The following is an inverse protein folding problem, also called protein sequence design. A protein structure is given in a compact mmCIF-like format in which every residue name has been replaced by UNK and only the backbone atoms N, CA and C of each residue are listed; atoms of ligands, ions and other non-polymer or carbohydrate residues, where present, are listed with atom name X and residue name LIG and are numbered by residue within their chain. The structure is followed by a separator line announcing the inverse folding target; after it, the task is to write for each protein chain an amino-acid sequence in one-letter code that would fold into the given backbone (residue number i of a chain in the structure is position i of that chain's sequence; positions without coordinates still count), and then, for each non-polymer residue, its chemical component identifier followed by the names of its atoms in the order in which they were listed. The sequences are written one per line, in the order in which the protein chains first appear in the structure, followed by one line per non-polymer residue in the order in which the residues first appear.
data_IF_434159817491
#
_entry.id   IF_434159817491
#
_cell.length_a   1.000
_cell.length_b   1.000
_cell.length_c   1.000
_cell.angle_alpha   90.00
_cell.angle_beta   90.00
_cell.angle_gamma   90.00
#
_symmetry.space_group_name_H-M   'P 1'
#
loop_
_entity.id
_entity.type
_entity.pdbx_description
1 polymer ?
#
# COMPACT_ATOMS: atom_id res chain seq x y z
N UNK A 1 -22.09 10.04 12.95
CA UNK A 1 -21.09 9.78 11.89
C UNK A 1 -21.25 11.02 10.86
N UNK A 2 -21.01 11.75 10.57
CA UNK A 2 -21.02 13.16 9.86
C UNK A 2 -21.01 12.67 8.16
N UNK A 3 -21.52 13.72 7.14
CA UNK A 3 -21.14 13.47 5.70
C UNK A 3 -19.93 13.48 5.29
N UNK A 4 -18.79 13.87 6.75
CA UNK A 4 -17.45 13.81 6.61
C UNK A 4 -16.92 12.68 6.58
N UNK A 5 -17.18 11.76 7.78
CA UNK A 5 -16.59 10.67 7.43
C UNK A 5 -17.06 9.20 6.96
N UNK A 6 -18.72 9.73 6.37
CA UNK A 6 -18.98 8.57 5.60
C UNK A 6 -19.12 8.71 4.17
N UNK A 7 -18.80 9.59 3.73
CA UNK A 7 -18.78 10.11 1.98
C UNK A 7 -17.35 10.50 1.58
N UNK A 8 -17.17 11.29 2.07
CA UNK A 8 -15.92 12.31 1.51
C UNK A 8 -14.55 11.78 1.89
N UNK A 9 -14.17 11.65 3.09
CA UNK A 9 -12.99 10.59 3.13
C UNK A 9 -12.81 9.44 2.56
N UNK A 10 -14.30 8.33 2.39
CA UNK A 10 -14.04 7.44 1.76
C UNK A 10 -13.80 7.56 0.33
N UNK A 11 -14.50 8.55 -0.26
CA UNK A 11 -13.93 8.82 -1.94
C UNK A 11 -12.47 9.44 -2.08
N UNK A 12 -12.23 10.25 -0.85
CA UNK A 12 -10.54 10.90 -1.06
C UNK A 12 -10.05 9.88 -1.56
N UNK A 13 -10.02 8.12 -0.56
CA UNK A 13 -9.24 7.48 -0.06
C UNK A 13 -9.53 6.28 -1.39
N UNK A 14 -10.77 6.28 -2.32
CA UNK A 14 -11.43 5.38 -2.94
C UNK A 14 -9.68 5.03 -3.57
N UNK A 15 -9.16 5.77 -4.60
CA UNK A 15 -8.02 5.26 -5.77
C UNK A 15 -7.49 3.97 -4.70
N UNK A 16 -6.63 4.59 -3.70
CA UNK A 16 -5.93 3.73 -3.03
C UNK A 16 -6.82 1.81 -3.03
N UNK A 17 -7.92 2.23 -2.28
CA UNK A 17 -8.86 1.08 -2.13
C UNK A 17 -8.71 -0.11 -3.41
N UNK A 18 -9.61 1.12 -4.79
CA UNK A 18 -9.66 0.49 -5.92
C UNK A 18 -8.56 -0.34 -6.43
N UNK A 19 -6.84 0.17 -6.35
CA UNK A 19 -5.74 -0.52 -6.70
C UNK A 19 -5.35 -1.76 -5.76
N UNK A 20 -6.05 -1.97 -4.05
CA UNK A 20 -5.95 -2.77 -3.31
C UNK A 20 -6.28 -3.59 -3.43
N UNK A 21 -7.95 -3.77 -4.32
CA UNK A 21 -8.54 -5.22 -4.59
C UNK A 21 -8.48 -5.45 -6.14
N UNK A 22 -8.16 -4.36 -6.85
CA UNK A 22 -7.72 -4.44 -8.17
C UNK A 22 -6.50 -5.75 -7.73
N UNK A 23 -5.31 -5.30 -7.11
CA UNK A 23 -4.21 -6.01 -6.89
C UNK A 23 -4.42 -7.78 -6.47
N UNK A 24 -5.56 -7.68 -5.54
CA UNK A 24 -6.12 -9.00 -5.00
C UNK A 24 -6.80 -9.99 -6.57
N UNK A 25 -7.58 -9.36 -6.87
CA UNK A 25 -8.03 -9.57 -8.21
C UNK A 25 -6.75 -10.35 -9.17
N UNK A 26 -5.84 -9.30 -9.80
CA UNK A 26 -5.32 -10.00 -10.49
C UNK A 26 -4.12 -11.06 -10.70
N UNK A 27 -3.87 -10.77 -8.94
CA UNK A 27 -2.92 -12.07 -7.95
C UNK A 27 -4.26 -13.03 -8.38
N UNK A 28 -5.67 -13.40 -8.07
CA UNK A 28 -6.15 -14.66 -8.04
C UNK A 28 -6.38 -15.00 -10.00
N UNK A 29 -6.45 -14.33 -10.31
CA UNK A 29 -6.23 -14.40 -11.99
C UNK A 29 -5.25 -15.04 -12.35
N UNK A 30 -4.11 -14.41 -11.95
CA UNK A 30 -2.71 -14.88 -12.70
C UNK A 30 -2.33 -16.14 -11.74
N UNK A 31 -3.11 -16.79 -10.80
CA UNK A 31 -2.76 -17.89 -10.26
C UNK A 31 -3.94 -18.92 -10.58
N UNK A 32 -4.42 -18.57 -11.15
CA UNK A 32 -6.23 -19.60 -11.10
C UNK A 32 -6.84 -19.75 -10.01
N UNK A 33 -7.47 -18.72 -9.35
CA UNK A 33 -7.73 -18.91 -7.91
C UNK A 33 -9.24 -18.34 -8.52
N UNK A 34 -10.11 -19.16 -8.65
CA UNK A 34 -11.48 -18.47 -9.06
C UNK A 34 -12.03 -17.00 -8.15
N UNK A 35 -12.49 -15.95 -8.44
CA UNK A 35 -13.35 -14.87 -8.03
C UNK A 35 -15.01 -15.05 -8.20
N UNK A 36 -15.24 -15.23 -7.22
CA UNK A 36 -16.81 -15.56 -6.60
C UNK A 36 -17.42 -13.82 -6.82
N UNK A 37 -17.05 -13.09 -6.25
CA UNK A 37 -17.84 -11.72 -5.97
C UNK A 37 -16.31 -10.49 -5.80
N UNK A 38 -16.39 -9.29 -6.24
CA UNK A 38 -15.34 -8.43 -6.51
C UNK A 38 -16.83 -7.06 -6.32
N UNK A 39 -16.30 -6.19 -5.23
CA UNK A 39 -16.32 -4.54 -4.99
C UNK A 39 -14.83 -4.06 -5.24
N UNK A 40 -14.79 -3.36 -5.95
CA UNK A 40 -13.82 -2.73 -6.00
C UNK A 40 -13.57 -1.16 -4.94
N UNK A 41 -14.75 -0.74 -4.60
CA UNK A 41 -15.20 0.16 -4.08
C UNK A 41 -16.67 0.24 -3.98
N UNK A 42 -17.02 0.46 -2.39
CA UNK A 42 -18.43 0.49 -1.86
C UNK A 42 -18.32 1.70 -1.08
N UNK A 43 -19.34 2.67 -0.75
CA UNK A 43 -19.59 2.85 0.48
C UNK A 43 -19.67 2.02 1.73
N UNK A 44 -19.27 1.96 2.75
CA UNK A 44 -19.57 1.26 4.94
C UNK A 44 -18.17 0.38 4.72
N UNK A 45 -18.37 -0.46 5.08
CA UNK A 45 -17.34 -1.40 5.58
C UNK A 45 -17.76 -2.46 5.56
N UNK A 46 -16.79 -3.49 4.85
CA UNK A 46 -15.25 -2.93 4.41
C UNK A 46 -15.73 -2.22 3.15
N UNK A 47 -14.49 -1.05 2.92
CA UNK A 47 -14.68 -0.17 1.21
C UNK A 47 -14.34 -0.96 0.25
N UNK A 48 -13.85 -2.19 -0.05
CA UNK A 48 -13.64 -2.83 -0.93
C UNK A 48 -13.49 -4.21 -0.54
N UNK A 49 -14.00 -5.14 -1.53
CA UNK A 49 -13.29 -6.76 -1.17
C UNK A 49 -13.38 -7.39 -2.35
N UNK A 50 -12.50 -8.66 -2.80
CA UNK A 50 -12.72 -9.13 -3.64
C UNK A 50 -12.42 -11.12 -2.90
N UNK A 51 -14.05 -11.82 -3.13
CA UNK A 51 -14.31 -12.79 -2.41
C UNK A 51 -13.63 -13.97 -3.90
N UNK A 52 -12.97 -14.99 -2.97
CA UNK A 52 -12.28 -15.81 -3.84
C UNK A 52 -12.11 -17.50 -2.76
N UNK A 53 -12.21 -18.53 -4.39
CA UNK A 53 -12.17 -19.73 -3.34
C UNK A 53 -10.73 -19.95 -2.63
N UNK A 54 -10.70 -21.04 -1.21
CA UNK A 54 -9.48 -20.79 -1.21
C UNK A 54 -8.67 -21.72 -1.93
N UNK A 55 -7.26 -20.90 -1.84
CA UNK A 55 -6.43 -21.56 -2.84
C UNK A 55 -5.21 -22.59 -2.43
N UNK A 56 -5.18 -23.64 -2.99
CA UNK A 56 -5.03 -25.12 -2.69
C UNK A 56 -3.24 -25.40 -2.24
N UNK A 57 -2.36 -24.14 -3.19
CA UNK A 57 -0.66 -24.26 -2.47
C UNK A 57 -1.09 -22.96 -1.64
N UNK A 58 0.03 -22.65 -0.80
CA UNK A 58 1.03 -22.07 -0.36
C UNK A 58 1.47 -20.77 -0.72
N UNK A 59 2.03 -20.80 -1.97
CA UNK A 59 2.39 -19.79 -2.60
C UNK A 59 1.43 -19.20 -3.12
N UNK A 60 0.28 -19.67 -3.60
CA UNK A 60 -1.06 -18.85 -4.16
C UNK A 60 -1.45 -17.65 -3.34
N UNK A 61 -1.29 -18.26 -1.56
CA UNK A 61 -2.10 -17.44 -0.53
C UNK A 61 -0.88 -16.25 -0.36
N UNK A 62 0.37 -16.50 -0.38
CA UNK A 62 1.72 -15.33 -0.53
C UNK A 62 0.97 -14.44 -1.52
N UNK A 63 1.69 -14.80 -2.41
CA UNK A 63 1.02 -13.63 -3.72
C UNK A 63 0.09 -13.47 -3.58
N UNK A 64 -1.54 -13.82 -3.41
CA UNK A 64 -2.52 -13.48 -3.49
C UNK A 64 -2.63 -11.87 -2.42
N UNK A 65 -2.29 -12.46 -1.11
CA UNK A 65 -1.87 -11.73 0.07
C UNK A 65 -1.12 -10.86 -0.27
N UNK A 66 -0.12 -10.71 -0.91
CA UNK A 66 1.17 -9.40 -0.91
C UNK A 66 0.96 -8.78 -1.93
N UNK A 67 -0.27 -9.08 -2.63
CA UNK A 67 -0.42 -8.27 -3.97
C UNK A 67 -0.39 -6.74 -4.00
N UNK A 68 -1.24 -6.45 -2.70
CA UNK A 68 -1.88 -5.04 -2.53
C UNK A 68 -0.63 -4.48 -2.38
N UNK A 69 0.11 -4.87 -1.81
CA UNK A 69 1.29 -4.27 -1.22
C UNK A 69 2.47 -4.09 -1.86
N UNK A 70 2.53 -4.90 -3.35
CA UNK A 70 3.80 -4.59 -3.52
C UNK A 70 3.31 -3.95 -5.00
N UNK A 71 2.03 -3.81 -5.88
CA UNK A 71 1.31 -2.97 -6.34
C UNK A 71 1.38 -1.66 -6.02
N UNK A 72 0.81 -1.46 -4.93
CA UNK A 72 0.37 -0.11 -4.56
C UNK A 72 1.61 0.52 -4.01
N UNK A 73 2.70 -0.34 -3.26
CA UNK A 73 3.70 0.60 -3.36
C UNK A 73 4.58 0.83 -4.71
N UNK A 74 4.66 0.33 -5.47
CA UNK A 74 5.03 0.10 -6.74
C UNK A 74 4.33 1.64 -7.50
N UNK A 75 3.06 1.31 -7.40
CA UNK A 75 2.30 2.71 -8.14
C UNK A 75 2.58 3.97 -7.34
N UNK A 76 3.00 4.35 -6.25
CA UNK A 76 3.36 4.88 -5.26
C UNK A 76 5.04 5.55 -5.43
N UNK A 77 6.07 4.55 -5.86
CA UNK A 77 6.92 4.48 -6.14
C UNK A 77 7.27 5.64 -7.42
N UNK A 78 6.36 5.02 -8.76
CA UNK A 78 6.25 5.37 -9.63
C UNK A 78 5.69 6.94 -10.27
N UNK A 79 4.29 7.37 -9.12
CA UNK A 79 3.89 8.41 -8.93
C UNK A 79 4.89 9.58 -8.38
N UNK A 80 5.47 9.09 -7.10
CA UNK A 80 6.82 10.09 -6.79
C UNK A 80 8.27 10.47 -7.82
N UNK A 81 7.93 9.30 -8.21
CA UNK A 81 9.50 9.35 -9.26
C UNK A 81 8.59 10.37 -10.75
N UNK A 82 7.82 9.91 -10.81
CA UNK A 82 7.06 10.67 -12.11
C UNK A 82 7.22 12.24 -11.69
N UNK A 83 6.64 12.77 -10.79
CA UNK A 83 6.47 13.95 -10.08
C UNK A 83 7.65 15.19 -10.51
N UNK A 84 8.74 14.62 -10.60
CA UNK A 84 9.59 15.03 -10.31
C UNK A 84 10.02 16.16 -11.84
N UNK A 85 9.29 15.83 -12.71
CA UNK A 85 9.24 16.21 -14.30
C UNK A 85 7.65 17.32 -14.45
N UNK A 86 6.90 17.53 -13.52
CA UNK A 86 5.70 17.99 -13.33
C UNK A 86 6.31 19.40 -12.60
N UNK A 87 5.55 20.65 -13.03
CA UNK A 87 5.27 21.95 -12.38
C UNK A 87 4.55 21.68 -10.81
N UNK A 88 5.22 22.19 -9.75
CA UNK A 88 5.01 22.00 -8.32
C UNK A 88 3.70 22.09 -7.97
N UNK A 89 2.72 22.03 -8.79
CA UNK A 89 1.29 21.95 -7.95
C UNK A 89 0.77 20.75 -8.70
N UNK A 90 1.25 20.36 -9.76
CA UNK A 90 0.93 18.93 -10.75
C UNK A 90 1.66 17.41 -10.24
N UNK A 91 3.25 17.96 -9.57
CA UNK A 91 4.28 16.91 -8.87
C UNK A 91 2.96 16.92 -7.35
N UNK A 92 3.00 17.83 -6.55
CA UNK A 92 2.01 18.10 -5.39
C UNK A 92 0.79 16.96 -5.80
N UNK A 93 0.19 17.36 -6.51
CA UNK A 93 -0.74 16.65 -6.91
C UNK A 93 -0.52 14.79 -7.39
N UNK A 94 0.57 14.50 -7.74
CA UNK A 94 0.90 12.76 -8.07
C UNK A 94 1.07 12.74 -6.74
N UNK A 95 2.25 13.61 -6.01
CA UNK A 95 2.10 12.90 -4.79
C UNK A 95 1.77 12.57 -3.58
N UNK A 96 0.40 13.44 -3.57
CA UNK A 96 -0.97 13.38 -3.03
C UNK A 96 -1.69 12.35 -3.13
N UNK A 97 -1.76 11.39 -4.70
CA UNK A 97 -2.75 10.29 -5.19
C UNK A 97 -1.44 9.18 -4.75
N UNK A 98 0.11 9.25 -4.97
CA UNK A 98 0.98 8.27 -4.20
C UNK A 98 0.88 7.94 -2.58
N UNK A 99 0.87 8.85 -2.26
CA UNK A 99 0.28 9.00 -0.52
C UNK A 99 -1.21 8.13 -0.55
N UNK A 100 -2.17 8.53 -1.28
CA UNK A 100 -3.30 7.71 -0.78
C UNK A 100 -3.48 6.29 -1.03
N UNK A 101 -2.74 5.83 -2.42
CA UNK A 101 -2.45 4.63 -2.97
C UNK A 101 -1.67 4.25 -1.87
N UNK A 102 0.01 4.62 -1.05
CA UNK A 102 0.25 3.80 -0.30
C UNK A 102 -0.06 3.57 0.93
N UNK A 103 -1.20 4.64 1.07
CA UNK A 103 -2.02 4.54 2.24
C UNK A 103 -2.82 3.00 2.58
N UNK A 104 -3.00 2.61 1.58
CA UNK A 104 -3.83 1.18 1.22
C UNK A 104 -2.81 -0.02 0.97
N UNK A 105 -1.69 0.22 1.02
CA UNK A 105 -0.76 -0.78 1.00
C UNK A 105 -0.43 -2.00 1.53
N UNK A 106 -0.88 -1.70 3.02
CA UNK A 106 -0.23 -2.59 3.74
C UNK A 106 -1.64 -3.65 3.90
N UNK A 107 -1.58 -5.22 3.89
CA UNK A 107 -2.79 -6.27 4.30
C UNK A 107 -3.24 -6.00 5.73
N UNK A 108 -4.78 -5.98 5.29
CA UNK A 108 -5.40 -6.26 6.66
C UNK A 108 -5.43 -7.48 7.39
N UNK A 109 -6.12 -7.28 8.39
CA UNK A 109 -6.15 -8.12 9.35
C UNK A 109 -7.03 -9.30 8.63
N UNK A 110 -8.19 -8.94 7.74
CA UNK A 110 -8.57 -10.44 6.81
C UNK A 110 -7.58 -10.88 6.09
N UNK A 111 -6.97 -10.38 5.27
CA UNK A 111 -6.03 -10.91 4.07
C UNK A 111 -4.74 -11.24 5.22
N UNK A 112 -4.21 -11.13 6.08
CA UNK A 112 -3.11 -11.43 6.43
C UNK A 112 -3.79 -13.20 7.45
N UNK A 113 -5.23 -13.32 7.64
CA UNK A 113 -5.93 -13.75 8.32
C UNK A 113 -5.87 -15.22 7.13
N UNK A 114 -5.90 -15.03 5.64
CA UNK A 114 -5.73 -16.05 4.21
C UNK A 114 -4.17 -16.86 4.40
N UNK A 115 -3.45 -15.88 5.33
CA UNK A 115 -1.56 -16.66 5.34
C UNK A 115 -1.64 -18.37 5.98
N UNK A 116 -3.08 -18.01 7.04
CA UNK A 116 -3.32 -18.83 7.45
C UNK A 116 -3.25 -20.89 7.07
N UNK A 117 -3.05 -22.10 7.03
CA UNK A 117 -3.23 -22.89 6.28
C UNK A 117 -4.44 -23.67 7.06
N UNK A 118 -5.82 -24.11 5.78
CA UNK A 118 -6.72 -24.90 6.57
C UNK A 118 -6.82 -26.22 6.65
N UNK A 119 -5.36 -26.62 6.54
CA UNK A 119 -5.18 -28.39 7.17
C UNK A 119 -4.26 -28.37 7.70
N UNK A 120 -4.33 -29.50 8.48
CA UNK A 120 -2.94 -30.04 9.99
C UNK A 120 -1.82 -29.97 9.28
N UNK A 121 -1.42 -30.42 7.82
CA UNK A 121 -0.47 -30.88 7.35
C UNK A 121 0.52 -29.33 6.97
N UNK A 122 -1.04 -28.63 6.08
CA UNK A 122 -0.17 -27.17 5.78
C UNK A 122 0.29 -25.92 7.02
N UNK A 123 0.61 -26.85 8.17
CA UNK A 123 1.01 -25.93 9.77
C UNK A 123 2.52 -26.52 9.77
N UNK A 124 3.21 -27.50 8.84
CA UNK A 124 4.33 -27.76 8.96
C UNK A 124 5.13 -27.65 7.49
N UNK A 125 4.28 -26.95 6.72
CA UNK A 125 5.07 -26.25 5.54
C UNK A 125 5.59 -25.02 5.71
N UNK A 126 6.96 -25.65 4.74
CA UNK A 126 8.48 -24.83 5.00
C UNK A 126 8.06 -23.31 4.78
N UNK A 127 7.14 -22.56 3.64
CA UNK A 127 6.89 -21.62 3.00
C UNK A 127 6.32 -21.06 4.43
N UNK A 128 5.05 -21.60 4.97
CA UNK A 128 4.33 -21.05 5.90
C UNK A 128 5.40 -20.54 7.61
N UNK A 129 6.01 -21.42 7.60
CA UNK A 129 7.13 -21.39 8.79
C UNK A 129 8.26 -20.11 8.86
N UNK A 130 8.45 -19.88 7.49
CA UNK A 130 9.07 -19.08 6.75
C UNK A 130 8.38 -17.55 7.08
N UNK A 131 7.37 -17.63 6.37
CA UNK A 131 6.89 -16.48 6.54
C UNK A 131 6.09 -15.83 8.22
N UNK A 132 6.47 -16.67 8.94
CA UNK A 132 5.39 -16.56 10.39
C UNK A 132 6.12 -15.51 10.77
N UNK A 133 7.87 -14.93 10.76
CA UNK A 133 7.67 -13.33 11.11
C UNK A 133 6.73 -12.54 10.39
N UNK A 134 6.76 -12.81 9.03
CA UNK A 134 6.21 -11.83 8.49
C UNK A 134 4.76 -11.37 8.94
N UNK A 135 3.97 -12.67 9.66
CA UNK A 135 2.68 -12.71 9.84
C UNK A 135 2.31 -12.28 10.89
N UNK A 136 3.75 -12.37 11.86
CA UNK A 136 3.38 -11.70 13.41
C UNK A 136 3.39 -10.46 13.37
N UNK A 137 4.27 -10.17 12.37
CA UNK A 137 4.38 -8.32 12.07
C UNK A 137 3.36 -7.51 11.69
N UNK A 138 2.63 -8.32 10.27
CA UNK A 138 1.06 -7.99 9.80
C UNK A 138 -0.01 -7.92 10.75
N UNK A 139 -0.28 -8.55 12.11
CA UNK A 139 -0.96 -8.78 12.87
C UNK A 139 -0.68 -8.15 13.60
N UNK A 140 0.59 -7.90 14.12
CA UNK A 140 1.04 -6.76 15.23
C UNK A 140 0.60 -5.26 14.69
N UNK A 141 0.57 -4.71 13.01
CA UNK A 141 0.64 -3.65 12.88
C UNK A 141 -1.13 -3.35 12.35
N UNK A 142 -1.67 -4.15 11.93
CA UNK A 142 -2.97 -4.02 12.06
C UNK A 142 -3.96 -3.93 13.71
N UNK A 143 -3.24 -4.85 14.56
CA UNK A 143 -3.31 -4.17 15.91
C UNK A 143 -3.47 -2.98 16.20
N UNK A 144 -2.44 -2.33 15.70
CA UNK A 144 -1.83 -1.14 16.01
C UNK A 144 -2.83 -0.25 15.10
N UNK A 145 -3.19 -0.54 14.08
CA UNK A 145 -4.19 0.03 13.14
C UNK A 145 -4.72 1.34 13.88
N UNK A 146 -5.71 1.14 15.26
CA UNK A 146 -6.80 2.26 15.95
C UNK A 146 -6.04 3.24 15.96
N UNK A 147 -4.80 2.93 16.32
CA UNK A 147 -4.00 4.02 17.21
C UNK A 147 -2.98 4.72 16.27
N UNK A 148 -3.28 4.60 14.85
CA UNK A 148 -2.86 4.89 13.87
C UNK A 148 -1.50 4.63 12.97
N UNK A 149 -1.10 3.54 13.30
CA UNK A 149 -0.28 3.34 12.58
C UNK A 149 0.04 2.99 11.07
N UNK A 150 -1.21 3.10 10.46
CA UNK A 150 -1.22 3.34 9.70
C UNK A 150 -0.52 4.44 9.06
N UNK A 151 -1.58 5.33 9.32
CA UNK A 151 -1.29 7.07 9.01
C UNK A 151 0.47 6.92 9.67
N UNK A 152 0.89 6.58 10.42
CA UNK A 152 2.65 6.58 10.27
C UNK A 152 3.47 6.08 9.63
N UNK A 153 2.91 4.45 9.22
CA UNK A 153 4.13 3.74 7.68
C UNK A 153 3.68 4.81 6.31
N UNK A 154 2.32 5.02 6.65
CA UNK A 154 1.79 6.19 4.84
C UNK A 154 3.09 7.05 5.08
N UNK A 155 3.11 8.00 6.57
CA UNK A 155 3.93 9.07 6.47
C UNK A 155 5.29 8.62 6.50
N UNK A 156 6.10 8.22 6.67
CA UNK A 156 7.09 7.59 7.01
C UNK A 156 7.45 7.05 5.32
N UNK A 157 6.74 6.00 4.74
CA UNK A 157 7.12 6.22 3.08
C UNK A 157 7.08 6.93 1.88
N UNK A 158 5.57 7.99 2.23
CA UNK A 158 5.92 8.89 1.59
C UNK A 158 6.85 10.15 1.71
N UNK A 159 7.45 10.08 3.28
CA UNK A 159 8.38 11.01 3.35
C UNK A 159 9.69 9.99 3.01
N UNK A 160 10.08 9.11 3.03
CA UNK A 160 11.25 8.38 2.40
C UNK A 160 11.28 8.68 0.72
N UNK A 161 10.13 8.71 -0.02
CA UNK A 161 10.05 9.05 -1.35
C UNK A 161 10.27 10.26 -1.33
N UNK A 162 9.52 10.88 -0.80
CA UNK A 162 10.03 12.43 -0.89
C UNK A 162 10.88 13.15 -1.03
N UNK A 163 11.72 12.46 0.05
CA UNK A 163 13.30 12.54 0.01
C UNK A 163 14.45 11.70 -0.37
N UNK A 164 13.36 10.85 -1.40
CA UNK A 164 14.48 10.15 -2.51
C UNK A 164 14.93 10.40 -3.64
N UNK A 165 13.02 11.29 -4.36
CA UNK A 165 13.04 11.67 -5.38
C UNK A 165 13.18 13.26 -5.68
N UNK A 166 13.18 14.42 -4.45
CA UNK A 166 12.98 15.34 -4.38
C UNK A 166 14.21 16.56 -3.67
N UNK A 167 14.91 15.38 -3.58
CA UNK A 167 16.65 15.53 -2.62
C UNK A 167 17.00 17.24 -3.49
N UNK A 168 16.78 17.53 -4.40
CA UNK A 168 17.15 19.03 -5.08
C UNK A 168 16.51 20.38 -4.26
N UNK A 169 15.80 20.29 -2.78
CA UNK A 169 15.02 20.97 -2.37
C UNK A 169 15.75 21.08 -1.07
N UNK A 170 17.17 20.52 -1.26
CA UNK A 170 17.91 20.24 0.28
C UNK A 170 19.34 21.05 -0.37
N UNK A 171 19.59 20.78 -2.13
CA UNK A 171 20.88 20.58 -2.34
C UNK A 171 20.94 21.54 -3.66
N UNK A 172 21.29 22.89 -3.53
CA UNK A 172 21.87 23.43 -4.96
C UNK A 172 22.06 24.95 -4.85
N UNK A 173 21.02 25.74 -4.28
CA UNK A 173 21.39 27.45 -4.34
C UNK A 173 21.67 27.70 -3.45
N UNK A 174 21.78 27.26 -2.08
CA UNK A 174 22.70 27.92 -0.98
C UNK A 174 24.42 27.87 -0.85
N UNK A 175 24.37 26.73 -1.59
CA UNK A 175 26.44 26.23 -2.32
C UNK A 175 26.65 27.11 -3.13
N UNK A 176 26.22 27.40 -3.66
CA UNK A 176 26.70 28.54 -5.19
C UNK A 176 26.62 29.70 -4.47
N UNK A 177 25.50 30.52 -3.94
CA UNK A 177 25.43 31.72 -3.61
C UNK A 177 26.87 31.91 -2.34
N UNK A 178 27.16 30.89 -1.79
CA UNK A 178 28.20 30.72 -0.94
C UNK A 178 29.51 31.54 -1.42
N UNK A 179 29.41 30.50 -2.74
CA UNK A 179 30.35 30.67 -3.31
C UNK A 179 30.82 31.97 -3.93
N UNK A 180 29.81 32.24 -4.75
CA UNK A 180 29.50 34.12 -5.23
C UNK A 180 29.73 35.33 -4.03
N UNK A 181 29.51 34.75 -2.61
CA UNK A 181 29.63 35.94 -1.73
C UNK A 181 31.22 35.84 -1.31
N UNK A 182 31.47 34.87 -1.30
CA UNK A 182 33.24 34.49 -0.81
C UNK A 182 34.09 33.93 -1.74
N UNK A 183 33.86 34.42 -2.81
CA UNK A 183 35.35 34.31 -3.64
C UNK A 183 35.85 35.55 -3.67
N UNK A 184 37.30 35.89 -3.39
CA UNK A 184 37.96 36.81 -3.12
C UNK A 184 38.55 37.66 -4.88
#
# INVERSE_FOLDING_TARGET
MNILDRYLIPLVLAPGVIIHELAHYLACKGTDVPVQEVAFFRFGSPPGYVKHAIPRSYTKRIVITMAPFLLNTGIAIALFAWSVDFPPFEGAALMLLGTIILSSAVPSGLDTANLFPHSVIGWFHPLFLLSLPLIVLLFALNKLRPYGSNHLITALGAGLLFLTFHTSVIDAPTLEMLREVYQP
#
